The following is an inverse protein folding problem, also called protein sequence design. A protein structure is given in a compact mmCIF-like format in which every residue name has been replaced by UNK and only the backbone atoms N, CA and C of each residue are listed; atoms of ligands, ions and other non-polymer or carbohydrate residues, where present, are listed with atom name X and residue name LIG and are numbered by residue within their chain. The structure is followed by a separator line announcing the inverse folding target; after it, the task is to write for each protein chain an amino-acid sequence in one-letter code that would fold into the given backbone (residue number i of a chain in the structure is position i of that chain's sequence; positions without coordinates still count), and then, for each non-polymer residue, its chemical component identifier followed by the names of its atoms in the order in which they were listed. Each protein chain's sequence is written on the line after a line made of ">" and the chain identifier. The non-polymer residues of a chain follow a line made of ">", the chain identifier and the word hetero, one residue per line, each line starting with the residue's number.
data_IF_014723379669
#
_entry.id   IF_014723379669
#
_cell.length_a   1.000
_cell.length_b   1.000
_cell.length_c   1.000
_cell.angle_alpha   90.00
_cell.angle_beta   90.00
_cell.angle_gamma   90.00
#
_symmetry.space_group_name_H-M   'P 1'
#
loop_
_entity.id
_entity.type
_entity.pdbx_description
1 polymer ?
#
# COMPACT_ATOMS: atom_id res chain seq x y z
N UNK A 1 -34.29 4.53 19.78
CA UNK A 1 -33.05 5.27 19.34
C UNK A 1 -31.68 3.91 19.60
N UNK A 2 -31.61 4.38 18.12
CA UNK A 2 -29.86 3.52 17.84
C UNK A 2 -29.05 4.11 18.08
N UNK A 3 -28.39 3.16 19.25
CA UNK A 3 -26.69 3.79 19.47
C UNK A 3 -25.82 4.06 18.35
N UNK A 4 -25.31 5.23 18.28
CA UNK A 4 -24.37 5.18 17.20
C UNK A 4 -23.46 4.98 17.58
N UNK A 5 -22.78 3.83 17.19
CA UNK A 5 -21.44 2.87 17.29
C UNK A 5 -20.88 4.34 16.87
N UNK A 6 -19.70 4.55 18.02
CA UNK A 6 -18.18 5.50 17.65
C UNK A 6 -17.65 4.59 16.32
N UNK A 7 -17.63 4.69 15.30
CA UNK A 7 -16.89 4.26 14.12
C UNK A 7 -15.64 4.30 14.93
N UNK A 8 -14.85 3.71 14.89
CA UNK A 8 -13.23 3.06 15.00
C UNK A 8 -12.85 3.59 14.22
N UNK A 9 -12.36 5.23 13.76
CA UNK A 9 -11.46 5.53 12.95
C UNK A 9 -10.31 4.89 12.49
N UNK A 10 -9.93 4.46 11.26
CA UNK A 10 -8.60 3.68 11.05
C UNK A 10 -7.67 5.07 11.18
N UNK A 11 -6.50 4.03 11.68
CA UNK A 11 -5.46 4.80 11.44
C UNK A 11 -4.81 5.48 10.16
N UNK A 12 -5.49 4.85 9.12
CA UNK A 12 -5.33 5.71 7.74
C UNK A 12 -6.16 6.97 7.77
N UNK A 13 -7.40 6.39 7.46
CA UNK A 13 -8.31 8.01 7.69
C UNK A 13 -7.40 9.18 9.19
N UNK A 14 -7.21 8.60 10.27
CA UNK A 14 -7.09 9.75 11.27
C UNK A 14 -5.93 10.31 10.47
N UNK A 15 -4.12 9.47 10.33
CA UNK A 15 -3.21 10.27 9.47
C UNK A 15 -3.95 11.19 7.95
N UNK A 16 -4.37 10.95 7.27
CA UNK A 16 -5.06 11.58 6.38
C UNK A 16 -6.18 13.04 6.90
N UNK A 17 -7.03 12.19 7.63
CA UNK A 17 -7.27 14.02 8.16
C UNK A 17 -6.33 14.75 8.80
N UNK A 18 -5.01 14.47 9.50
CA UNK A 18 -4.47 15.21 9.89
C UNK A 18 -3.37 16.08 8.56
N UNK A 19 -3.32 15.09 7.39
CA UNK A 19 -2.47 15.22 6.68
C UNK A 19 -3.36 16.41 6.12
N UNK A 20 -4.51 16.38 5.62
CA UNK A 20 -4.89 17.34 4.74
C UNK A 20 -5.40 18.57 5.94
N UNK A 21 -4.77 19.14 6.96
CA UNK A 21 -5.09 19.79 7.62
C UNK A 21 -4.19 20.79 7.79
N UNK A 22 -3.09 20.00 7.45
CA UNK A 22 -1.05 20.55 7.26
C UNK A 22 -1.41 21.28 6.22
N UNK A 23 -2.00 20.56 5.00
CA UNK A 23 -2.09 20.61 3.97
C UNK A 23 -2.66 22.00 3.61
N UNK A 24 -3.82 22.33 3.96
CA UNK A 24 -5.01 23.62 4.09
C UNK A 24 -4.20 24.86 5.15
N UNK A 25 -3.45 23.98 5.73
CA UNK A 25 -2.26 25.46 6.45
C UNK A 25 -1.44 25.88 5.50
N UNK A 26 -0.55 24.76 4.93
CA UNK A 26 0.29 25.46 3.76
C UNK A 26 -0.18 26.06 2.85
N UNK A 27 -1.16 25.83 2.27
CA UNK A 27 -2.41 26.85 1.14
C UNK A 27 -2.26 27.96 1.61
N UNK A 28 -2.92 28.32 3.02
CA UNK A 28 -3.04 29.37 3.59
C UNK A 28 -1.78 30.65 4.35
N UNK A 29 -0.67 29.46 4.15
CA UNK A 29 0.74 30.35 4.04
C UNK A 29 1.62 30.91 2.85
N UNK A 30 1.27 29.94 1.68
CA UNK A 30 2.04 30.03 0.49
C UNK A 30 1.57 30.65 -1.15
N UNK A 31 -0.22 30.55 -0.42
CA UNK A 31 -0.90 31.13 -1.57
C UNK A 31 -1.89 32.32 -1.11
N UNK A 32 -2.19 33.65 -2.32
CA UNK A 32 -3.12 34.36 -2.39
C UNK A 32 -4.19 33.92 -2.17
N UNK A 33 -5.41 34.41 -1.10
CA UNK A 33 -6.80 34.05 -0.83
C UNK A 33 -7.81 33.61 -2.19
N UNK A 34 -7.31 34.45 -3.13
CA UNK A 34 -8.41 34.04 -4.33
C UNK A 34 -7.81 32.67 -5.11
N UNK A 35 -6.24 32.23 -5.27
CA UNK A 35 -5.92 30.76 -5.43
C UNK A 35 -6.06 29.96 -4.22
N UNK A 36 -6.23 30.74 -3.03
CA UNK A 36 -5.91 29.42 -1.95
C UNK A 36 -7.49 28.69 -2.06
N UNK A 37 -8.37 29.80 -2.72
CA UNK A 37 -10.30 29.48 -2.69
C UNK A 37 -10.22 28.00 -4.20
N UNK A 38 -9.90 29.10 -4.90
CA UNK A 38 -9.91 27.99 -6.61
C UNK A 38 -8.94 26.40 -6.15
N UNK A 39 -8.01 26.21 -4.84
CA UNK A 39 -7.13 25.22 -4.76
C UNK A 39 -8.46 24.53 -3.69
N UNK A 40 -9.41 25.12 -2.84
CA UNK A 40 -9.80 24.06 -2.01
C UNK A 40 -10.80 23.82 -2.30
N UNK A 41 -11.63 24.32 -3.79
CA UNK A 41 -12.80 23.92 -4.18
C UNK A 41 -12.34 23.07 -5.35
N UNK A 42 -11.27 22.67 -5.95
CA UNK A 42 -10.81 21.70 -6.54
C UNK A 42 -10.56 20.59 -6.43
N UNK A 43 -9.70 20.80 -4.96
CA UNK A 43 -9.82 19.59 -4.54
C UNK A 43 -10.67 18.88 -3.44
N UNK A 44 -11.53 19.90 -3.06
CA UNK A 44 -13.17 19.78 -3.03
C UNK A 44 -13.13 19.15 -1.16
N UNK A 45 -11.65 19.86 -0.86
CA UNK A 45 -11.24 20.04 0.94
C UNK A 45 -12.55 20.75 1.76
N UNK A 46 -13.37 21.12 1.63
CA UNK A 46 -14.70 21.38 2.05
C UNK A 46 -15.76 20.71 2.00
N UNK A 47 -15.79 19.35 1.51
CA UNK A 47 -16.82 18.12 1.24
C UNK A 47 -16.82 17.33 2.76
N UNK A 48 -18.07 17.45 2.84
CA UNK A 48 -17.61 16.23 4.55
C UNK A 48 -17.79 14.61 3.97
N UNK A 49 -18.21 14.78 2.60
CA UNK A 49 -18.25 13.14 2.00
C UNK A 49 -17.23 12.80 1.82
N UNK A 50 -15.91 13.02 1.35
CA UNK A 50 -14.45 13.05 1.09
C UNK A 50 -13.96 12.55 2.38
N UNK A 51 -13.88 13.04 3.83
CA UNK A 51 -14.08 12.09 4.93
C UNK A 51 -14.07 11.12 5.67
N UNK A 52 -15.24 10.38 5.18
CA UNK A 52 -15.83 9.43 4.90
C UNK A 52 -15.42 8.17 4.31
N UNK A 53 -14.43 8.69 3.05
CA UNK A 53 -14.53 7.23 2.17
C UNK A 53 -12.58 7.49 2.51
N UNK A 54 -12.19 6.51 2.55
CA UNK A 54 -10.52 5.81 2.64
C UNK A 54 -10.08 5.76 1.25
N UNK A 55 -10.91 5.41 0.37
CA UNK A 55 -10.94 5.77 -1.51
C UNK A 55 -10.59 6.84 -1.71
N UNK A 56 -11.54 8.01 -1.47
CA UNK A 56 -10.99 8.92 -1.81
C UNK A 56 -10.21 10.15 -0.71
N UNK A 57 -9.88 9.48 0.12
CA UNK A 57 -9.02 9.92 1.05
C UNK A 57 -7.49 9.88 0.47
N UNK A 58 -7.16 8.35 0.13
CA UNK A 58 -6.24 8.16 -0.49
C UNK A 58 -5.41 8.45 -1.94
N UNK A 59 -6.40 8.74 -2.80
CA UNK A 59 -6.81 9.60 -4.21
C UNK A 59 -6.03 10.48 -3.76
N UNK A 60 -6.81 11.64 -3.25
CA UNK A 60 -6.35 12.77 -2.33
C UNK A 60 -5.34 13.12 -1.95
N UNK A 61 -4.93 12.26 -1.30
CA UNK A 61 -3.18 11.95 -0.88
C UNK A 61 -2.35 12.34 -1.81
N UNK A 62 -2.50 10.93 -2.65
CA UNK A 62 -1.32 11.49 -4.02
C UNK A 62 -1.86 12.28 -4.82
N UNK A 63 -2.93 13.21 -4.75
CA UNK A 63 -3.15 14.73 -5.80
C UNK A 63 -2.59 15.63 -5.07
N UNK A 64 -2.82 15.64 -3.16
CA UNK A 64 -2.03 16.75 -2.61
C UNK A 64 0.00 16.13 -3.12
N UNK A 65 0.13 15.49 -3.03
CA UNK A 65 1.71 15.06 -2.98
C UNK A 65 2.26 15.64 -4.49
N UNK A 66 1.50 15.72 -5.62
CA UNK A 66 1.84 15.75 -6.62
C UNK A 66 1.57 17.36 -6.85
N UNK A 67 0.60 17.87 -6.04
CA UNK A 67 0.15 19.51 -6.00
C UNK A 67 1.00 20.21 -5.05
N UNK A 68 2.14 19.72 -4.20
CA UNK A 68 3.25 20.20 -3.61
C UNK A 68 4.52 20.14 -4.68
N UNK A 69 4.76 19.05 -4.96
CA UNK A 69 6.04 18.98 -5.85
C UNK A 69 5.75 19.52 -7.27
N UNK A 70 4.76 20.01 -8.03
CA UNK A 70 4.67 21.05 -9.04
C UNK A 70 4.57 21.97 -8.41
N UNK A 71 3.73 22.67 -7.97
CA UNK A 71 2.95 23.85 -7.52
C UNK A 71 3.71 24.53 -6.21
N UNK A 72 4.18 23.85 -5.06
CA UNK A 72 4.63 24.39 -3.87
C UNK A 72 6.18 24.36 -3.89
N UNK A 73 6.70 23.13 -4.27
CA UNK A 73 7.98 23.32 -4.18
C UNK A 73 9.03 24.08 -4.56
N UNK A 74 8.63 24.66 -5.81
CA UNK A 74 9.24 25.78 -6.61
C UNK A 74 8.95 27.12 -6.18
N UNK A 75 8.08 27.59 -5.43
CA UNK A 75 7.59 28.58 -5.24
C UNK A 75 8.76 29.15 -4.00
N UNK A 76 9.34 30.35 -4.55
CA UNK A 76 10.59 31.34 -3.79
C UNK A 76 10.22 31.62 -3.00
N UNK A 77 9.68 30.96 -1.56
CA UNK A 77 10.35 31.64 -0.32
C UNK A 77 10.98 30.73 0.25
N UNK A 78 12.00 31.59 1.00
CA UNK A 78 13.22 31.11 2.18
C UNK A 78 13.63 29.83 2.34
N UNK A 79 15.33 29.58 2.29
CA UNK A 79 15.70 28.00 2.54
C UNK A 79 15.31 27.65 3.74
N UNK A 80 14.48 27.50 4.69
CA UNK A 80 13.97 26.98 5.79
C UNK A 80 12.79 26.72 5.18
N UNK A 81 11.67 27.17 4.84
CA UNK A 81 10.29 27.05 4.12
C UNK A 81 10.45 26.23 3.18
N UNK A 82 11.51 25.92 2.23
CA UNK A 82 11.37 24.74 1.53
C UNK A 82 11.51 23.42 1.86
N UNK A 83 12.60 23.07 2.83
CA UNK A 83 13.17 21.39 3.33
C UNK A 83 11.55 21.62 3.60
N UNK A 84 10.80 22.16 4.85
CA UNK A 84 9.65 21.37 5.53
C UNK A 84 8.56 21.37 4.02
N UNK A 85 8.20 21.94 3.27
CA UNK A 85 7.49 21.20 2.31
C UNK A 85 7.73 20.40 1.88
N UNK A 86 8.61 19.95 1.19
CA UNK A 86 9.81 18.88 0.73
C UNK A 86 9.44 18.05 1.41
N UNK A 87 9.84 17.92 2.85
CA UNK A 87 9.59 17.04 3.79
C UNK A 87 8.24 16.35 4.36
N UNK A 88 7.17 16.97 3.99
CA UNK A 88 6.39 17.08 4.29
C UNK A 88 5.45 15.93 3.23
N UNK A 89 5.69 16.43 1.97
CA UNK A 89 5.20 15.26 0.64
C UNK A 89 6.40 14.57 0.70
N UNK A 90 7.73 14.28 0.88
CA UNK A 90 7.66 12.92 0.93
C UNK A 90 7.55 11.82 2.32
N UNK A 91 6.95 12.46 3.40
CA UNK A 91 6.50 12.03 4.44
C UNK A 91 5.19 11.33 4.24
N UNK A 92 4.22 12.01 3.15
CA UNK A 92 2.64 11.64 2.70
C UNK A 92 3.24 10.37 1.97
N UNK A 93 3.94 10.81 0.78
CA UNK A 93 4.65 9.70 -0.31
C UNK A 93 4.56 8.48 0.43
N UNK A 94 5.89 8.71 1.04
CA UNK A 94 6.00 6.90 1.94
C UNK A 94 4.99 6.86 2.40
N UNK A 95 4.03 7.34 3.45
CA UNK A 95 3.27 7.21 3.99
C UNK A 95 2.13 6.40 3.25
N UNK A 96 1.31 6.68 1.78
CA UNK A 96 0.99 6.28 0.86
C UNK A 96 1.17 4.95 0.36
N UNK A 97 2.24 5.26 -0.11
CA UNK A 97 3.39 3.66 -0.51
C UNK A 97 2.97 2.55 0.25
N UNK A 98 2.75 2.46 1.77
CA UNK A 98 2.36 1.40 2.03
C UNK A 98 0.79 0.95 2.24
N UNK A 99 0.23 1.69 1.87
CA UNK A 99 -0.75 1.42 1.15
C UNK A 99 -1.67 1.02 -0.18
N UNK A 100 -2.52 0.35 -0.46
CA UNK A 100 -3.39 0.59 -1.52
C UNK A 100 -4.62 0.38 -1.48
N UNK A 101 -5.15 0.64 -3.05
CA UNK A 101 -6.87 0.01 -3.24
C UNK A 101 -7.05 -1.46 -3.31
N UNK A 102 -8.10 -2.26 -2.19
CA UNK A 102 -8.21 -3.57 -2.37
C UNK A 102 -9.40 -3.53 -3.03
N UNK A 103 -10.26 -3.89 -4.21
CA UNK A 103 -11.32 -4.09 -5.15
C UNK A 103 -12.21 -2.89 -4.97
N UNK A 104 -11.73 -1.83 -5.17
CA UNK A 104 -11.94 -0.37 -5.25
C UNK A 104 -12.82 0.11 -4.04
N UNK A 105 -12.99 -0.66 -3.26
CA UNK A 105 -13.55 0.32 -2.23
C UNK A 105 -13.07 0.28 -0.84
N UNK A 106 -11.94 -0.34 -0.69
CA UNK A 106 -10.93 -0.19 0.57
C UNK A 106 -9.54 -0.44 0.67
N UNK A 107 -9.16 0.72 1.41
CA UNK A 107 -7.47 0.69 1.38
C UNK A 107 -6.96 -0.20 2.31
N UNK A 108 -6.13 -0.74 2.00
CA UNK A 108 -5.39 -1.75 3.37
C UNK A 108 -3.90 -1.42 2.74
N UNK A 109 -3.34 -1.78 4.13
CA UNK A 109 -2.17 -2.02 4.62
C UNK A 109 -1.14 -3.22 3.69
N UNK A 110 -0.19 -2.60 3.10
CA UNK A 110 0.47 -3.74 2.07
C UNK A 110 1.30 -4.93 2.98
N UNK A 111 1.40 -4.77 4.42
CA UNK A 111 1.77 -5.87 5.13
C UNK A 111 0.88 -6.56 5.44
N UNK A 112 -0.82 -5.93 5.65
CA UNK A 112 -1.79 -7.00 6.12
C UNK A 112 -1.91 -7.82 4.46
N UNK A 113 -2.06 -7.61 3.37
CA UNK A 113 -2.21 -8.11 2.03
C UNK A 113 -1.28 -9.19 2.60
N UNK A 114 0.70 -8.69 2.27
CA UNK A 114 0.96 -10.20 2.60
C UNK A 114 1.01 -11.35 3.62
N UNK A 115 0.76 -10.39 4.63
CA UNK A 115 0.02 -11.22 5.79
C UNK A 115 -1.09 -12.68 5.51
N UNK A 116 -2.07 -11.78 4.74
CA UNK A 116 -3.06 -12.94 4.28
C UNK A 116 -2.48 -14.09 3.35
N UNK A 117 -1.63 -13.48 1.99
CA UNK A 117 -1.23 -14.12 1.24
C UNK A 117 -0.11 -15.00 1.61
N UNK A 118 0.51 -15.42 3.11
CA UNK A 118 1.41 -16.22 3.40
C UNK A 118 0.75 -16.94 3.79
N UNK A 119 -0.63 -16.75 4.35
CA UNK A 119 -1.56 -17.51 5.11
C UNK A 119 -2.04 -18.45 3.90
N UNK A 120 -2.40 -18.46 3.16
CA UNK A 120 -2.85 -18.52 1.58
C UNK A 120 -2.03 -19.84 1.27
N UNK A 121 -1.21 -19.02 1.01
CA UNK A 121 0.40 -19.48 0.32
C UNK A 121 0.61 -21.35 1.23
N UNK A 122 0.25 -20.86 2.71
CA UNK A 122 0.99 -21.98 3.58
C UNK A 122 -0.23 -23.41 3.48
N UNK A 123 -1.47 -22.34 3.07
CA UNK A 123 -2.78 -23.76 3.53
C UNK A 123 -2.64 -24.11 1.80
N UNK A 124 -2.04 -23.79 0.97
CA UNK A 124 -1.81 -24.20 -0.10
C UNK A 124 -1.02 -25.03 -0.78
N UNK A 125 -0.03 -24.77 0.23
CA UNK A 125 1.29 -25.79 -0.06
C UNK A 125 1.21 -27.18 0.48
N UNK A 126 0.07 -27.39 1.72
CA UNK A 126 -0.51 -28.38 2.48
C UNK A 126 -1.02 -29.41 1.80
N UNK A 127 -1.88 -29.07 0.49
CA UNK A 127 -3.09 -29.32 -0.19
C UNK A 127 -2.27 -31.01 -0.39
N UNK A 128 -3.18 -31.95 0.23
CA UNK A 128 -2.35 -33.51 -0.69
C UNK A 128 -2.58 -33.53 -1.97
N UNK A 129 -1.42 -33.80 -2.87
CA UNK A 129 -1.04 -34.43 -4.12
C UNK A 129 -1.96 -34.64 -5.73
N UNK A 130 -2.77 -35.13 -4.73
CA UNK A 130 -4.00 -35.51 -5.91
C UNK A 130 -5.32 -34.69 -6.42
N UNK A 131 -5.04 -33.43 -5.23
CA UNK A 131 -6.01 -32.09 -5.27
C UNK A 131 -4.56 -30.91 -5.77
N UNK A 132 -3.78 -31.07 -6.54
CA UNK A 132 -3.13 -29.67 -7.31
C UNK A 132 -3.72 -29.33 -8.37
N UNK A 133 -4.68 -28.96 -8.19
CA UNK A 133 -5.47 -28.26 -9.63
C UNK A 133 -4.66 -26.73 -10.37
N UNK A 134 -4.67 -26.78 -11.41
CA UNK A 134 -4.44 -25.62 -12.10
C UNK A 134 -5.26 -24.49 -11.12
N UNK A 135 -6.18 -23.45 -10.65
CA UNK A 135 -6.72 -23.17 -9.95
C UNK A 135 -5.73 -23.01 -8.57
N UNK A 136 -5.48 -24.08 -8.11
CA UNK A 136 -4.36 -23.95 -6.52
C UNK A 136 -3.54 -23.43 -7.85
N UNK A 137 -2.47 -23.79 -8.66
CA UNK A 137 -1.24 -23.07 -8.91
C UNK A 137 -1.07 -21.75 -8.94
N UNK A 138 -1.96 -21.13 -9.96
CA UNK A 138 -2.07 -19.57 -10.12
C UNK A 138 -2.62 -19.20 -8.86
N UNK A 139 -3.36 -19.51 -7.74
CA UNK A 139 -3.61 -18.61 -6.52
C UNK A 139 -2.16 -18.93 -5.80
N UNK A 140 -1.31 -19.85 -5.91
CA UNK A 140 0.32 -20.08 -5.18
C UNK A 140 1.01 -19.32 -5.81
N UNK A 141 0.90 -18.67 -7.38
CA UNK A 141 2.15 -18.21 -7.98
C UNK A 141 1.33 -16.68 -7.62
N UNK A 142 0.28 -16.31 -7.38
CA UNK A 142 -0.48 -15.04 -7.05
C UNK A 142 0.08 -14.83 -5.85
N UNK A 143 0.31 -15.63 -4.83
CA UNK A 143 0.64 -15.61 -3.28
C UNK A 143 1.90 -15.12 -3.51
N UNK A 144 3.01 -16.06 -4.14
CA UNK A 144 3.98 -16.11 -4.60
C UNK A 144 4.92 -14.78 -4.82
N UNK A 145 4.38 -13.77 -5.70
CA UNK A 145 4.37 -12.43 -6.22
C UNK A 145 4.10 -11.33 -5.34
N UNK A 146 3.26 -11.35 -4.24
CA UNK A 146 2.70 -10.49 -3.59
C UNK A 146 3.62 -10.44 -2.52
N UNK A 147 4.12 -11.96 -1.74
CA UNK A 147 4.94 -12.08 -1.02
C UNK A 147 6.48 -11.34 -1.22
N UNK A 148 6.92 -12.23 -2.74
CA UNK A 148 7.95 -11.58 -3.33
C UNK A 148 8.54 -9.67 -3.44
N UNK A 149 6.94 -9.29 -3.83
CA UNK A 149 7.05 -7.84 -3.91
C UNK A 149 6.96 -6.93 -2.42
N UNK A 150 6.03 -7.46 -1.81
CA UNK A 150 6.08 -6.20 -0.67
C UNK A 150 6.15 -7.29 0.75
N UNK A 151 6.55 -8.42 0.87
CA UNK A 151 6.90 -9.08 2.20
C UNK A 151 8.29 -8.65 2.99
N UNK A 152 8.31 -8.48 3.93
CA UNK A 152 9.56 -8.52 5.03
C UNK A 152 10.43 -9.45 4.78
N UNK A 153 11.88 -9.20 4.89
CA UNK A 153 12.90 -10.40 5.06
C UNK A 153 12.52 -11.57 5.74
N UNK A 154 12.05 -11.15 7.00
CA UNK A 154 11.71 -12.54 7.62
C UNK A 154 10.55 -13.39 6.95
N UNK A 155 9.43 -12.30 6.26
CA UNK A 155 8.34 -13.35 5.78
C UNK A 155 8.49 -13.87 4.83
N UNK A 156 9.33 -13.04 3.78
CA UNK A 156 10.04 -14.15 2.43
C UNK A 156 10.53 -15.27 2.84
N UNK A 157 11.64 -15.04 4.16
CA UNK A 157 12.60 -15.49 4.29
C UNK A 157 11.74 -17.00 4.91
N UNK A 158 10.92 -16.88 5.63
CA UNK A 158 9.73 -18.53 5.80
C UNK A 158 9.11 -18.39 5.04
N UNK A 159 8.59 -17.79 3.98
CA UNK A 159 8.02 -18.70 2.83
C UNK A 159 9.00 -19.77 1.97
N UNK A 160 10.68 -18.96 1.49
CA UNK A 160 10.98 -19.72 0.94
C UNK A 160 11.80 -21.11 1.49
N UNK A 161 11.50 -20.82 2.87
CA UNK A 161 11.83 -22.53 3.70
C UNK A 161 11.34 -23.27 3.57
N UNK A 162 10.04 -22.27 3.94
CA UNK A 162 8.29 -23.51 3.39
C UNK A 162 8.32 -24.02 2.14
N UNK A 163 8.25 -23.41 1.14
CA UNK A 163 8.95 -23.75 -0.47
C UNK A 163 9.84 -24.76 -0.31
N UNK A 164 11.05 -24.84 0.34
CA UNK A 164 12.28 -25.75 -0.05
C UNK A 164 11.67 -26.94 0.75
N UNK A 165 11.11 -27.04 2.16
CA UNK A 165 10.54 -28.01 2.86
C UNK A 165 9.60 -28.94 2.09
N UNK A 166 8.75 -27.95 1.35
CA UNK A 166 7.67 -28.51 0.71
C UNK A 166 8.17 -29.75 -0.67
N UNK A 167 9.25 -28.71 -1.30
CA UNK A 167 10.24 -29.62 -2.27
C UNK A 167 10.80 -31.09 -2.01
N UNK A 168 11.14 -30.61 -0.95
CA UNK A 168 12.09 -32.12 0.03
C UNK A 168 10.81 -33.60 0.09
N UNK A 169 9.76 -32.90 0.36
CA UNK A 169 8.50 -33.73 1.11
C UNK A 169 8.01 -34.47 -0.43
N UNK A 170 8.22 -33.74 -1.46
CA UNK A 170 7.31 -33.98 -2.94
C UNK A 170 8.31 -34.72 -3.63
N UNK A 171 7.33 -36.20 -4.15
CA UNK A 171 7.89 -36.79 -5.03
C UNK A 171 8.38 -36.49 -5.84
N UNK A 172 8.68 -36.55 -7.45
CA UNK A 172 8.98 -35.97 -8.62
C UNK A 172 7.98 -35.34 -9.27
N UNK A 173 6.78 -35.37 -9.57
CA UNK A 173 5.95 -35.26 -10.53
C UNK A 173 5.53 -33.95 -9.98
N UNK A 174 5.34 -33.47 -8.53
CA UNK A 174 4.91 -32.30 -8.77
C UNK A 174 6.31 -31.11 -8.11
N UNK A 175 7.25 -31.52 -7.89
CA UNK A 175 8.88 -31.05 -7.58
C UNK A 175 9.23 -29.94 -8.48
N UNK A 176 9.16 -30.37 -9.64
CA UNK A 176 9.17 -29.42 -11.16
C UNK A 176 8.36 -27.91 -10.33
N UNK A 177 6.77 -27.90 -10.23
CA UNK A 177 6.01 -26.44 -10.00
C UNK A 177 6.57 -26.00 -9.06
N UNK A 178 6.89 -26.45 -7.70
CA UNK A 178 7.22 -25.67 -6.73
C UNK A 178 8.86 -25.52 -6.77
N UNK A 179 9.82 -26.23 -7.89
CA UNK A 179 11.06 -25.38 -7.89
C UNK A 179 10.98 -24.66 -9.11
N UNK A 180 10.01 -24.75 -9.87
CA UNK A 180 9.57 -23.12 -10.62
C UNK A 180 9.11 -21.84 -10.10
N UNK A 181 8.26 -21.90 -9.77
CA UNK A 181 7.60 -21.42 -8.09
C UNK A 181 8.86 -20.64 -7.36
N UNK A 182 10.28 -21.24 -6.71
CA UNK A 182 11.04 -20.70 -5.78
C UNK A 182 12.06 -20.29 -6.43
N UNK A 183 12.30 -20.89 -8.20
CA UNK A 183 13.28 -19.98 -8.84
C UNK A 183 12.71 -18.71 -8.86
N UNK A 184 11.11 -18.41 -9.54
CA UNK A 184 10.49 -17.11 -9.66
C UNK A 184 10.93 -16.47 -8.64
N UNK A 185 10.62 -16.67 -7.45
CA UNK A 185 10.51 -16.22 -6.00
C UNK A 185 11.77 -15.47 -5.61
N UNK A 186 12.94 -16.02 -6.06
CA UNK A 186 14.29 -15.72 -6.03
C UNK A 186 14.29 -14.52 -7.28
N UNK A 187 14.25 -14.44 -7.99
CA UNK A 187 14.49 -13.51 -9.34
C UNK A 187 13.68 -12.26 -8.76
N UNK A 188 12.18 -12.24 -8.44
CA UNK A 188 11.30 -11.66 -8.21
C UNK A 188 12.31 -10.07 -6.67
N UNK A 189 12.65 -11.47 -5.83
CA UNK A 189 13.64 -10.59 -4.13
C UNK A 189 14.67 -10.37 -5.02
N UNK A 190 15.42 -10.59 -6.48
CA UNK A 190 16.58 -9.74 -6.69
C UNK A 190 16.43 -8.40 -7.15
N UNK A 191 15.22 -8.70 -8.05
CA UNK A 191 15.01 -7.22 -8.99
C UNK A 191 14.24 -6.40 -7.87
N UNK A 192 13.91 -6.86 -6.76
CA UNK A 192 13.52 -5.62 -5.68
C UNK A 192 14.36 -5.28 -5.02
N UNK A 193 15.80 -5.81 -4.46
CA UNK A 193 16.76 -5.62 -3.68
C UNK A 193 17.61 -4.33 -4.43
N UNK A 194 17.44 -3.86 -5.77
CA UNK A 194 18.14 -3.63 -6.72
C UNK A 194 16.93 -1.95 -7.10
#
# INVERSE_FOLDING_TARGET
>A
MEKRGRSVMSIFSETMKKSISIYRQMLRKYLPQAERTKKLNQLKLKDRHLYNSEVELYRLGHTIVTDIKENLDNTNVSYYSYSGVRNFANHLENFLENYEIENSDRVIHRSQKVARALVEAIQLLTVPRNQLTEEIKEKLVSCTALIASFGSEEQRELYKTMLQNTIHKQQEQNAAFYRLILHNFQKEMQEVSR
#
